data_IF_724530558590
#
_entry.id   IF_724530558590
#
_cell.length_a   1.000
_cell.length_b   1.000
_cell.length_c   1.000
_cell.angle_alpha   90.00
_cell.angle_beta   90.00
_cell.angle_gamma   90.00
#
_symmetry.space_group_name_H-M   'P 1'
#
loop_
_entity.id
_entity.type
_entity.pdbx_description
1 polymer ?
#
# COMPACT_ATOMS: atom_id res chain seq x y z
N UNK A 1 21.75 -6.87 -14.39
CA UNK A 1 20.64 -8.00 -13.73
C UNK A 1 20.32 -8.56 -11.97
N UNK A 2 20.18 -7.64 -11.40
CA UNK A 2 19.78 -8.44 -9.36
C UNK A 2 18.93 -9.35 -10.01
N UNK A 3 18.94 -10.31 -9.87
CA UNK A 3 17.82 -11.62 -9.62
C UNK A 3 16.48 -11.14 -8.84
N UNK A 4 15.58 -11.73 -9.36
CA UNK A 4 14.32 -10.95 -8.54
C UNK A 4 14.26 -11.61 -7.38
N UNK A 5 14.30 -11.22 -6.02
CA UNK A 5 14.98 -11.71 -5.05
C UNK A 5 13.62 -11.66 -4.24
N UNK A 6 12.76 -12.48 -3.86
CA UNK A 6 11.98 -13.12 -3.53
C UNK A 6 11.07 -12.25 -2.31
N UNK A 7 10.62 -11.07 -2.05
CA UNK A 7 10.21 -10.18 -1.85
C UNK A 7 8.95 -10.11 -1.17
N UNK A 8 8.38 -10.02 0.36
CA UNK A 8 7.35 -10.04 1.05
C UNK A 8 7.04 -8.62 0.38
N UNK A 9 5.57 -8.18 0.11
CA UNK A 9 5.16 -6.84 0.52
C UNK A 9 4.02 -6.17 1.27
N UNK A 10 4.13 -5.77 2.22
CA UNK A 10 3.02 -5.31 3.07
C UNK A 10 2.03 -3.95 2.49
N UNK A 11 0.92 -3.91 2.51
CA UNK A 11 -0.22 -3.19 2.01
C UNK A 11 -0.78 -2.74 3.13
N UNK A 12 -1.16 -1.41 3.77
CA UNK A 12 -1.60 -1.09 4.68
C UNK A 12 -3.46 -1.11 4.79
N UNK A 13 -4.00 -1.77 3.42
CA UNK A 13 -5.60 -1.87 3.83
C UNK A 13 -5.47 -3.11 4.14
N UNK A 14 -4.79 -4.53 4.70
CA UNK A 14 -5.34 -5.48 5.52
C UNK A 14 -6.08 -5.65 6.83
N UNK A 15 -7.02 -6.43 6.67
CA UNK A 15 -8.09 -6.81 7.55
C UNK A 15 -8.18 -8.22 8.03
N UNK A 16 -6.96 -8.16 9.58
CA UNK A 16 -7.13 -8.95 9.99
C UNK A 16 -8.12 -9.83 11.44
N UNK A 17 -8.33 -10.96 11.72
CA UNK A 17 -9.55 -11.32 12.39
C UNK A 17 -9.39 -11.99 13.75
N UNK A 18 -7.60 -11.81 14.18
CA UNK A 18 -7.18 -12.31 15.24
C UNK A 18 -7.65 -11.64 16.27
N UNK A 19 -7.12 -11.89 17.69
CA UNK A 19 -7.29 -11.08 19.09
C UNK A 19 -6.61 -9.67 19.03
N UNK A 20 -5.29 -9.62 18.37
CA UNK A 20 -4.61 -8.80 18.46
C UNK A 20 -4.97 -7.92 17.40
N UNK A 21 -5.59 -8.13 16.29
CA UNK A 21 -6.33 -7.16 15.16
C UNK A 21 -7.58 -6.82 15.91
N UNK A 22 -8.19 -7.68 16.42
CA UNK A 22 -9.31 -6.49 17.76
C UNK A 22 -8.80 -5.32 19.05
N UNK A 23 -7.70 -5.81 19.24
CA UNK A 23 -7.07 -5.06 19.64
C UNK A 23 -6.55 -3.39 19.54
N UNK A 24 -5.45 -3.80 17.81
CA UNK A 24 -5.20 -2.93 16.88
C UNK A 24 -6.36 -1.59 16.67
N UNK A 25 -7.87 -2.52 16.12
CA UNK A 25 -9.10 -1.76 15.79
C UNK A 25 -9.35 -1.11 16.66
N UNK A 26 -9.41 -1.50 18.26
CA UNK A 26 -10.10 -0.85 19.15
C UNK A 26 -9.02 1.15 19.57
N UNK A 27 -7.53 0.26 19.43
CA UNK A 27 -6.47 1.20 19.32
C UNK A 27 -6.64 2.36 18.74
N UNK A 28 -7.30 1.87 17.35
CA UNK A 28 -7.30 3.16 16.21
C UNK A 28 -8.89 3.86 16.06
N UNK A 29 -9.66 3.42 17.32
CA UNK A 29 -10.89 3.72 17.05
C UNK A 29 -10.56 5.00 18.18
N UNK A 30 -9.98 4.80 19.19
CA UNK A 30 -9.35 5.55 20.37
C UNK A 30 -8.20 6.87 19.69
N UNK A 31 -8.06 6.31 18.21
CA UNK A 31 -7.10 7.16 17.42
C UNK A 31 -5.26 7.51 17.99
N UNK A 32 -5.55 6.04 19.17
CA UNK A 32 -3.87 5.73 19.18
C UNK A 32 -3.05 5.38 18.31
N UNK A 33 -3.43 4.51 17.27
CA UNK A 33 -2.95 3.86 16.57
C UNK A 33 -2.94 4.57 15.01
N UNK A 34 -1.99 4.60 14.39
CA UNK A 34 -2.26 5.77 12.94
C UNK A 34 -2.39 4.84 11.74
N UNK A 35 -2.35 3.52 11.88
CA UNK A 35 -2.23 2.69 10.43
C UNK A 35 -2.53 1.34 11.53
N UNK A 36 -3.04 0.17 10.50
CA UNK A 36 -2.96 -1.06 10.38
C UNK A 36 -2.07 -1.94 10.14
N UNK A 37 -1.01 -1.98 11.31
CA UNK A 37 0.17 -2.61 10.88
C UNK A 37 0.20 -4.34 10.78
N UNK A 38 -0.85 -5.20 10.46
CA UNK A 38 -1.47 -6.42 10.41
C UNK A 38 -0.67 -7.04 9.32
N UNK A 39 -0.84 -6.29 8.20
CA UNK A 39 -0.13 -7.05 6.77
C UNK A 39 1.22 -6.56 6.75
N UNK A 40 1.70 -5.80 7.58
CA UNK A 40 3.34 -5.37 7.99
C UNK A 40 3.98 -6.89 8.88
N UNK A 41 3.23 -7.04 10.06
CA UNK A 41 3.61 -7.89 11.04
C UNK A 41 3.61 -9.52 9.91
N UNK A 42 2.42 -10.21 9.41
CA UNK A 42 1.98 -11.36 8.62
C UNK A 42 3.60 -11.05 7.30
N UNK A 43 3.70 -9.95 6.80
CA UNK A 43 4.54 -10.44 5.82
C UNK A 43 6.07 -10.48 6.53
N UNK A 44 6.69 -9.71 7.60
CA UNK A 44 7.67 -10.19 8.53
C UNK A 44 7.69 -11.49 9.07
N UNK A 45 6.27 -11.96 9.14
CA UNK A 45 6.68 -13.71 9.53
C UNK A 45 6.07 -14.69 8.60
N UNK A 46 6.10 -14.30 7.56
CA UNK A 46 5.72 -15.05 6.59
C UNK A 46 7.05 -14.84 5.32
N UNK A 47 8.12 -13.64 5.73
CA UNK A 47 9.13 -13.70 4.63
C UNK A 47 10.27 -14.79 5.01
N UNK A 48 10.98 -15.26 4.29
CA UNK A 48 12.07 -16.42 4.91
C UNK A 48 13.10 -15.76 5.04
N UNK A 49 13.83 -16.65 5.74
CA UNK A 49 15.50 -16.54 6.40
C UNK A 49 16.81 -15.56 5.14
N UNK A 50 17.04 -14.59 5.74
CA UNK A 50 17.99 -13.58 4.57
C UNK A 50 16.61 -12.78 3.42
N UNK A 51 15.58 -12.74 3.74
CA UNK A 51 14.58 -12.31 2.52
C UNK A 51 14.48 -10.61 3.16
N UNK A 52 13.83 -10.20 1.85
CA UNK A 52 13.39 -8.86 1.86
C UNK A 52 11.60 -8.44 1.96
N UNK A 53 11.54 -7.48 3.07
CA UNK A 53 10.21 -7.08 3.16
C UNK A 53 10.41 -5.44 2.54
N UNK A 54 9.39 -5.24 1.69
CA UNK A 54 8.97 -3.99 1.13
C UNK A 54 7.63 -3.03 2.00
N UNK A 55 7.96 -1.86 2.02
CA UNK A 55 6.63 -1.61 2.64
C UNK A 55 6.18 -0.08 2.22
N UNK A 56 5.56 -0.68 0.91
CA UNK A 56 4.88 0.46 0.30
C UNK A 56 3.70 0.74 1.21
N UNK A 57 3.59 2.12 1.46
CA UNK A 57 2.20 3.24 1.86
C UNK A 57 2.63 3.93 3.06
N UNK A 58 1.78 4.78 3.18
CA UNK A 58 2.01 5.62 3.93
C UNK A 58 1.47 5.25 5.69
N UNK A 59 2.59 4.90 6.60
CA UNK A 59 2.25 4.67 8.14
C UNK A 59 2.49 5.64 8.71
N UNK A 60 1.15 6.85 9.34
CA UNK A 60 1.54 7.51 10.55
C UNK A 60 1.81 7.34 11.52
N UNK A 61 2.73 8.15 12.36
CA UNK A 61 2.65 7.71 13.71
C UNK A 61 3.52 7.18 14.28
N UNK A 62 3.52 6.11 15.49
CA UNK A 62 3.99 4.89 15.86
C UNK A 62 2.67 4.15 15.64
N UNK A 63 3.93 2.47 15.36
CA UNK A 63 2.94 1.60 15.59
C UNK A 63 3.54 0.18 16.52
N UNK A 64 3.01 0.15 17.43
CA UNK A 64 3.15 -1.02 18.36
C UNK A 64 3.63 -2.54 17.92
N UNK A 65 4.12 -3.21 18.62
CA UNK A 65 4.02 -4.63 18.65
C UNK A 65 5.08 -5.51 17.79
N UNK A 66 5.55 -4.52 16.83
CA UNK A 66 6.59 -4.92 15.62
C UNK A 66 7.23 -6.17 15.75
N UNK A 67 7.18 -7.53 15.12
CA UNK A 67 8.04 -8.50 15.57
C UNK A 67 9.40 -8.65 15.46
N UNK A 68 10.22 -7.70 15.87
CA UNK A 68 11.54 -7.21 16.36
C UNK A 68 12.71 -8.29 16.10
N UNK A 69 12.23 -9.68 16.91
CA UNK A 69 12.54 -10.58 16.91
C UNK A 69 12.84 -11.55 15.42
N UNK A 70 11.89 -11.53 14.81
CA UNK A 70 12.11 -12.38 13.89
C UNK A 70 12.93 -11.95 12.67
N UNK A 71 12.52 -10.23 12.62
CA UNK A 71 13.04 -9.36 11.80
C UNK A 71 14.96 -9.89 12.18
N UNK A 72 15.46 -9.80 13.29
CA UNK A 72 16.96 -10.26 13.21
C UNK A 72 17.11 -11.89 13.21
N UNK A 73 16.15 -12.62 13.61
CA UNK A 73 16.43 -14.13 14.31
C UNK A 73 16.55 -14.59 12.37
N UNK A 74 15.32 -14.01 11.39
CA UNK A 74 15.90 -14.29 10.13
C UNK A 74 16.68 -13.26 9.36
N UNK A 75 17.24 -12.57 9.85
CA UNK A 75 18.07 -11.68 8.77
C UNK A 75 17.47 -10.95 7.99
N UNK A 76 16.32 -10.28 8.21
CA UNK A 76 15.75 -9.47 7.12
C UNK A 76 16.35 -8.07 7.18
N UNK A 77 16.21 -7.75 5.23
CA UNK A 77 16.68 -6.67 4.84
C UNK A 77 14.52 -5.95 4.61
N UNK A 78 14.59 -4.72 5.48
CA UNK A 78 13.30 -3.57 5.49
C UNK A 78 13.78 -2.77 4.57
N UNK A 79 13.37 -2.54 3.32
CA UNK A 79 13.02 -1.25 2.53
C UNK A 79 11.20 -0.86 2.66
N UNK A 80 11.75 0.63 2.72
CA UNK A 80 10.54 1.40 2.73
C UNK A 80 11.12 2.88 2.08
N UNK A 81 9.73 4.16 1.91
CA UNK A 81 9.93 5.10 1.51
C UNK A 81 8.80 5.53 0.68
N UNK A 82 8.87 7.06 0.73
CA UNK A 82 7.26 8.02 -0.32
C UNK A 82 8.19 7.32 -1.59
N UNK A 83 7.56 7.33 -2.73
CA UNK A 83 7.86 6.86 -4.10
C UNK A 83 8.55 8.80 -4.66
N UNK A 84 9.74 7.90 -5.12
CA UNK A 84 10.90 9.36 -5.61
C UNK A 84 10.08 9.48 -6.78
N UNK A 85 9.01 10.47 -6.95
CA UNK A 85 8.07 11.19 -8.06
C UNK A 85 8.68 11.53 -8.86
N UNK A 86 9.81 12.80 -8.37
CA UNK A 86 10.55 13.43 -9.54
C UNK A 86 11.57 12.23 -10.35
N UNK A 87 12.40 11.50 -9.60
CA UNK A 87 12.94 10.49 -10.26
C UNK A 87 12.27 9.91 -11.22
N UNK A 88 10.93 9.25 -11.16
CA UNK A 88 10.36 8.04 -12.21
C UNK A 88 9.73 8.94 -12.94
N UNK A 89 9.11 10.07 -12.85
CA UNK A 89 8.21 10.62 -13.30
C UNK A 89 8.84 10.48 -14.90
N UNK A 90 10.00 11.42 -15.64
CA UNK A 90 10.04 11.41 -16.53
C UNK A 90 10.23 10.36 -17.49
N UNK A 91 10.81 9.10 -16.88
CA UNK A 91 11.44 7.72 -17.92
C UNK A 91 10.10 6.87 -18.39
N UNK A 92 8.71 7.47 -16.86
CA UNK A 92 7.39 7.09 -17.11
C UNK A 92 6.76 7.49 -18.10
N UNK A 93 6.71 8.48 -17.98
CA UNK A 93 5.93 9.14 -19.07
C UNK A 93 6.78 9.17 -20.57
N UNK A 94 8.03 9.12 -20.55
CA UNK A 94 8.60 8.55 -21.90
C UNK A 94 7.84 6.94 -22.79
N UNK A 95 7.89 6.01 -21.65
CA UNK A 95 7.42 4.80 -21.78
C UNK A 95 5.93 5.00 -22.34
N UNK A 96 4.69 5.72 -21.94
CA UNK A 96 3.61 5.63 -21.90
C UNK A 96 3.26 6.72 -23.48
N UNK A 97 4.48 7.50 -23.44
CA UNK A 97 4.49 8.38 -24.92
C UNK A 97 4.87 7.33 -26.48
N UNK A 98 5.80 6.52 -25.87
CA UNK A 98 6.71 5.54 -26.82
C UNK A 98 5.30 4.66 -27.08
N UNK A 99 4.12 4.55 -26.02
CA UNK A 99 3.21 3.17 -26.23
C UNK A 99 3.89 2.07 -25.63
N UNK A 100 4.78 2.06 -24.96
CA UNK A 100 5.52 0.93 -24.38
C UNK A 100 5.16 0.76 -23.00
N UNK A 101 4.18 1.62 -22.25
CA UNK A 101 3.31 1.58 -21.09
C UNK A 101 1.94 1.77 -21.62
N UNK A 102 0.67 1.62 -21.26
CA UNK A 102 -0.76 1.82 -21.19
C UNK A 102 -1.12 2.06 -19.62
N UNK A 103 -1.06 2.99 -19.05
CA UNK A 103 -2.27 3.00 -17.85
C UNK A 103 -3.40 2.72 -17.63
N UNK A 104 -3.94 3.20 -19.08
CA UNK A 104 -5.42 3.01 -18.64
C UNK A 104 -6.12 2.11 -18.29
N UNK A 105 -5.99 1.05 -17.96
CA UNK A 105 -6.40 -0.28 -17.88
C UNK A 105 -6.83 0.09 -16.07
N UNK A 106 -6.03 1.03 -15.32
CA UNK A 106 -6.45 1.29 -13.62
C UNK A 106 -7.52 2.16 -13.50
N UNK A 107 -7.72 3.00 -15.00
CA UNK A 107 -8.96 3.03 -14.83
C UNK A 107 -10.48 3.09 -14.76
N UNK A 108 -10.94 2.82 -13.62
CA UNK A 108 -12.33 2.55 -13.93
C UNK A 108 -13.75 3.23 -13.85
N UNK A 109 -13.21 4.51 -13.48
CA UNK A 109 -14.89 5.35 -13.91
C UNK A 109 -14.20 6.71 -13.70
N UNK A 110 -14.63 7.48 -15.24
CA UNK A 110 -15.14 8.67 -14.91
C UNK A 110 -16.24 9.54 -15.70
N UNK A 111 -16.23 10.48 -14.56
CA UNK A 111 -17.23 11.45 -14.21
C UNK A 111 -16.83 13.08 -14.89
N UNK A 112 -17.85 13.40 -14.92
CA UNK A 112 -17.67 15.11 -15.46
C UNK A 112 -17.08 15.59 -14.36
N UNK A 113 -16.29 17.23 -14.22
CA UNK A 113 -16.37 17.80 -12.92
C UNK A 113 -17.60 18.34 -12.01
N UNK A 114 -18.44 18.57 -12.50
CA UNK A 114 -20.00 18.16 -11.71
C UNK A 114 -20.61 17.14 -11.15
N UNK A 115 -20.02 16.14 -10.98
CA UNK A 115 -20.33 14.96 -10.91
C UNK A 115 -19.41 14.46 -9.79
N UNK A 116 -18.29 15.05 -9.53
CA UNK A 116 -16.95 14.76 -8.14
C UNK A 116 -17.55 14.78 -7.14
N UNK A 117 -18.57 14.88 -5.88
CA UNK A 117 -19.15 14.69 -5.10
C UNK A 117 -19.34 12.84 -5.08
N UNK A 118 -20.52 12.70 -6.20
CA UNK A 118 -20.70 11.20 -6.34
C UNK A 118 -19.71 10.17 -6.70
N UNK A 119 -18.71 10.87 -7.52
CA UNK A 119 -17.75 10.33 -7.46
C UNK A 119 -16.41 10.12 -6.30
N UNK A 120 -17.07 11.15 -5.52
CA UNK A 120 -15.77 10.80 -4.70
C UNK A 120 -16.44 9.74 -3.70
N UNK A 121 -18.32 9.75 -3.40
CA UNK A 121 -18.58 8.85 -3.00
C UNK A 121 -18.44 7.60 -3.20
N UNK A 122 -18.45 6.93 -4.92
CA UNK A 122 -18.26 5.53 -5.01
C UNK A 122 -16.98 5.32 -4.48
N UNK A 123 -15.80 6.06 -4.61
CA UNK A 123 -14.60 6.20 -4.27
C UNK A 123 -14.24 5.47 -2.79
N UNK A 124 -14.77 6.67 -2.12
CA UNK A 124 -14.50 6.42 -0.64
C UNK A 124 -15.33 5.20 0.10
N UNK A 125 -16.95 4.71 -0.51
CA UNK A 125 -17.12 3.77 -0.24
C UNK A 125 -17.37 2.48 -0.80
N UNK A 126 -16.13 2.64 -1.95
CA UNK A 126 -15.44 1.17 -2.58
C UNK A 126 -16.62 0.43 -3.43
N UNK A 127 -17.57 1.07 -4.03
CA UNK A 127 -18.65 0.91 -4.33
C UNK A 127 -18.38 0.67 -6.17
N UNK A 128 -18.97 -0.62 -6.75
CA UNK A 128 -18.81 -0.75 -7.96
C UNK A 128 -17.24 -1.04 -8.49
N UNK A 129 -17.01 -1.73 -7.78
CA UNK A 129 -15.57 -1.87 -7.65
C UNK A 129 -14.40 -1.06 -8.40
N UNK A 130 -14.54 0.18 -7.77
CA UNK A 130 -13.87 1.44 -8.32
C UNK A 130 -12.44 1.30 -7.69
N UNK A 131 -11.88 1.37 -8.41
CA UNK A 131 -10.15 1.77 -8.49
C UNK A 131 -9.76 3.22 -8.45
N UNK A 132 -9.79 3.45 -9.48
CA UNK A 132 -9.62 4.55 -10.22
C UNK A 132 -10.53 5.38 -10.74
N UNK A 133 -10.39 6.80 -10.23
CA UNK A 133 -11.62 7.63 -11.08
C UNK A 133 -10.68 8.48 -11.73
N UNK A 134 -11.62 9.30 -12.81
CA UNK A 134 -10.70 10.53 -13.64
C UNK A 134 -11.94 11.44 -14.04
N UNK A 135 -11.53 12.65 -13.35
CA UNK A 135 -12.57 13.50 -13.28
C UNK A 135 -12.34 14.61 -14.40
N UNK A 136 -13.28 14.63 -15.78
CA UNK A 136 -13.09 15.53 -17.10
C UNK A 136 -13.69 16.63 -17.02
N UNK A 137 -13.09 17.90 -17.29
CA UNK A 137 -13.70 19.00 -17.40
C UNK A 137 -14.48 19.01 -18.59
#
# INVERSE_FOLDING_TARGET
PRPMRDGCSSALESHGTDAIALLDKAKQAVRLETGRPIALREAIVACRKGGHVSIPGVYGGFIDSMPMGAVVNKALSLHSGQTHVQRYLRPLLELIQNGELDPSFIITHQFSLEEAPHAYEIFKKKLDNCIKVVLKP
#
